data_IF_067965357803
#
_entry.id   IF_067965357803
#
_cell.length_a   1.000
_cell.length_b   1.000
_cell.length_c   1.000
_cell.angle_alpha   90.00
_cell.angle_beta   90.00
_cell.angle_gamma   90.00
#
_symmetry.space_group_name_H-M   'P 1'
#
loop_
_entity.id
_entity.type
_entity.pdbx_description
1 polymer ?
#
# COMPACT_ATOMS: atom_id res chain seq x y z
N UNK A 1 21.21 26.97 -37.89
CA UNK A 1 21.20 25.19 -38.13
C UNK A 1 20.36 24.28 -37.09
N UNK A 2 19.48 24.40 -37.31
CA UNK A 2 17.92 23.32 -36.85
C UNK A 2 17.86 22.11 -36.70
N UNK A 3 19.00 21.49 -35.43
CA UNK A 3 19.16 20.12 -35.12
C UNK A 3 17.74 19.74 -35.39
N UNK A 4 16.69 19.14 -36.22
CA UNK A 4 15.71 18.97 -36.48
C UNK A 4 15.90 17.18 -35.91
N UNK A 5 15.79 16.62 -34.55
CA UNK A 5 15.93 14.59 -34.55
C UNK A 5 14.79 14.24 -35.16
N UNK A 6 15.08 13.68 -36.54
CA UNK A 6 13.95 12.91 -36.92
C UNK A 6 13.13 11.56 -35.48
N UNK A 7 11.99 11.56 -35.88
CA UNK A 7 11.04 10.70 -34.70
C UNK A 7 11.81 9.42 -35.09
N UNK A 8 11.85 8.79 -34.15
CA UNK A 8 12.02 7.51 -33.61
C UNK A 8 11.15 6.62 -34.27
N UNK A 9 11.54 5.39 -35.33
CA UNK A 9 10.90 4.51 -35.83
C UNK A 9 9.89 3.70 -35.25
N UNK A 10 8.82 3.31 -35.49
CA UNK A 10 8.16 2.54 -34.39
C UNK A 10 8.78 1.04 -33.76
N UNK A 11 9.76 0.37 -34.41
CA UNK A 11 10.64 -0.28 -33.70
C UNK A 11 11.43 0.35 -32.57
N UNK A 12 11.83 1.57 -33.00
CA UNK A 12 13.09 2.23 -31.51
C UNK A 12 11.69 2.93 -30.46
N UNK A 13 10.66 2.72 -30.50
CA UNK A 13 9.55 3.54 -29.45
C UNK A 13 8.91 1.98 -29.32
N UNK A 14 8.68 0.89 -29.79
CA UNK A 14 8.67 -0.40 -28.81
C UNK A 14 9.60 -1.49 -28.02
N UNK A 15 10.75 -0.63 -28.73
CA UNK A 15 12.10 -1.57 -27.68
C UNK A 15 12.47 -0.71 -26.84
N UNK A 16 11.87 1.26 -26.70
CA UNK A 16 12.23 1.55 -25.59
C UNK A 16 11.41 1.93 -24.27
N UNK A 17 9.84 1.73 -24.70
CA UNK A 17 8.84 1.23 -23.81
C UNK A 17 9.06 0.01 -23.16
N UNK A 18 9.46 -1.23 -23.59
CA UNK A 18 10.49 -2.53 -22.85
C UNK A 18 11.11 -2.45 -22.34
N UNK A 19 12.33 -1.81 -22.46
CA UNK A 19 13.13 -0.89 -21.30
C UNK A 19 13.02 -0.21 -20.38
N UNK A 20 11.63 0.63 -20.26
CA UNK A 20 11.34 1.63 -19.38
C UNK A 20 10.46 0.55 -18.56
N UNK A 21 9.72 -0.18 -19.23
CA UNK A 21 8.87 -0.82 -18.23
C UNK A 21 9.47 -2.19 -17.62
N UNK A 22 10.72 -2.49 -17.90
CA UNK A 22 12.02 -3.45 -16.98
C UNK A 22 12.18 -2.91 -15.80
N UNK A 23 13.27 -1.55 -16.29
CA UNK A 23 13.23 -0.87 -15.18
C UNK A 23 13.04 -0.79 -14.18
N UNK A 24 11.20 -0.30 -14.47
CA UNK A 24 10.05 0.24 -13.74
C UNK A 24 10.23 -1.49 -12.78
N UNK A 25 9.86 -2.24 -13.46
CA UNK A 25 9.73 -3.79 -12.61
C UNK A 25 11.04 -4.03 -11.42
N UNK A 26 12.41 -3.36 -11.99
CA UNK A 26 13.37 -3.83 -11.14
C UNK A 26 13.33 -2.92 -9.84
N UNK A 27 12.94 -1.34 -10.30
CA UNK A 27 12.61 -0.64 -8.87
C UNK A 27 11.56 -1.28 -7.95
N UNK A 28 10.37 -1.68 -8.51
CA UNK A 28 9.62 -1.83 -7.12
C UNK A 28 10.06 -3.57 -6.78
N UNK A 29 10.63 -4.15 -7.38
CA UNK A 29 11.36 -5.57 -6.48
C UNK A 29 12.66 -5.11 -6.04
N UNK A 30 13.12 -4.21 -6.06
CA UNK A 30 14.27 -3.53 -5.14
C UNK A 30 13.85 -2.64 -3.76
N UNK A 31 12.37 -2.58 -4.70
CA UNK A 31 11.84 -1.21 -3.12
C UNK A 31 11.31 -2.43 -1.89
N UNK A 32 10.44 -3.01 -2.58
CA UNK A 32 10.30 -4.56 -1.69
C UNK A 32 11.13 -5.05 -0.75
N UNK A 33 12.33 -5.43 -1.80
CA UNK A 33 13.35 -5.96 -1.00
C UNK A 33 14.13 -5.32 0.20
N UNK A 34 13.87 -3.75 -0.47
CA UNK A 34 14.19 -2.83 1.20
C UNK A 34 13.32 -2.98 2.17
N UNK A 35 12.07 -2.88 1.47
CA UNK A 35 11.24 -3.34 2.78
C UNK A 35 11.13 -4.86 3.54
N UNK A 36 11.68 -5.96 2.98
CA UNK A 36 11.72 -7.06 3.76
C UNK A 36 13.01 -6.73 4.83
N UNK A 37 13.85 -6.42 4.46
CA UNK A 37 15.46 -5.91 4.54
C UNK A 37 15.30 -4.98 5.90
N UNK A 38 13.95 -4.26 5.93
CA UNK A 38 14.10 -2.65 6.49
C UNK A 38 15.63 -1.96 6.24
N UNK A 39 15.78 -2.00 5.28
CA UNK A 39 16.95 -0.88 4.22
C UNK A 39 16.60 -0.22 4.25
N UNK A 40 16.74 0.95 4.80
CA UNK A 40 16.10 2.58 4.90
C UNK A 40 16.94 3.65 3.89
N UNK A 41 18.22 3.26 4.29
CA UNK A 41 19.40 4.25 2.99
C UNK A 41 19.18 3.26 1.45
N UNK A 42 19.27 2.21 1.52
CA UNK A 42 19.04 1.79 0.22
C UNK A 42 17.40 2.02 -0.03
N UNK A 43 16.82 1.98 -0.02
CA UNK A 43 14.80 2.72 0.21
C UNK A 43 15.54 3.44 -0.20
N UNK A 44 15.72 5.08 0.49
CA UNK A 44 15.71 6.13 0.28
C UNK A 44 16.39 6.88 -0.74
N UNK A 45 17.73 6.12 -1.67
CA UNK A 45 18.89 6.34 -2.44
C UNK A 45 17.95 5.98 -3.87
N UNK A 46 17.07 5.16 -4.06
CA UNK A 46 16.09 4.75 -4.46
C UNK A 46 15.10 6.17 -4.80
N UNK A 47 14.35 6.46 -3.69
CA UNK A 47 13.08 7.19 -3.86
C UNK A 47 13.75 8.22 -4.66
N UNK A 48 15.03 8.94 -4.14
CA UNK A 48 15.75 9.82 -4.45
C UNK A 48 16.06 10.02 -6.31
N UNK A 49 16.32 8.45 -6.93
CA UNK A 49 16.23 8.23 -8.05
C UNK A 49 14.89 8.34 -8.76
N UNK A 50 14.40 7.90 -7.94
CA UNK A 50 12.44 7.41 -8.84
C UNK A 50 11.56 9.14 -9.05
N UNK A 51 12.17 10.14 -8.00
CA UNK A 51 12.14 11.44 -8.34
C UNK A 51 12.62 11.74 -9.30
N UNK A 52 13.93 12.09 -9.38
CA UNK A 52 14.70 12.59 -10.27
C UNK A 52 13.99 11.89 -11.50
N UNK A 53 14.03 11.19 -11.79
CA UNK A 53 13.26 10.70 -13.45
C UNK A 53 11.77 10.80 -12.86
N UNK A 54 11.49 11.38 -12.69
CA UNK A 54 9.45 11.90 -11.97
C UNK A 54 8.71 10.56 -12.73
N UNK A 55 8.85 9.95 -12.34
CA UNK A 55 8.54 7.88 -12.19
C UNK A 55 7.21 8.21 -10.94
N UNK A 56 6.97 8.96 -10.31
CA UNK A 56 6.24 8.63 -8.99
C UNK A 56 4.83 8.92 -9.91
N UNK A 57 4.88 10.13 -10.66
CA UNK A 57 3.63 10.30 -11.53
C UNK A 57 3.19 9.56 -12.67
N UNK A 58 4.34 8.75 -13.20
CA UNK A 58 3.65 7.80 -14.17
C UNK A 58 3.56 6.36 -14.23
N UNK A 59 4.14 5.64 -12.85
CA UNK A 59 3.61 4.19 -12.28
C UNK A 59 3.09 4.44 -10.64
N UNK A 60 1.85 3.82 -10.68
CA UNK A 60 1.26 3.75 -9.53
C UNK A 60 1.88 2.48 -8.67
N UNK A 61 2.59 1.64 -9.32
CA UNK A 61 3.03 0.30 -8.70
C UNK A 61 4.45 0.81 -7.87
N UNK A 62 5.00 2.00 -8.31
CA UNK A 62 6.32 2.41 -8.02
C UNK A 62 6.00 3.11 -6.51
N UNK A 63 5.02 3.95 -6.69
CA UNK A 63 4.85 5.32 -5.51
C UNK A 63 3.90 3.98 -4.40
N UNK A 64 3.35 2.94 -4.84
CA UNK A 64 2.29 2.29 -4.06
C UNK A 64 3.77 0.98 -2.76
N UNK A 65 4.59 1.03 -3.76
CA UNK A 65 5.76 -0.30 -3.21
C UNK A 65 7.21 0.97 -2.43
N UNK A 66 6.61 2.08 -2.94
CA UNK A 66 7.58 3.41 -1.94
C UNK A 66 7.13 3.57 -0.88
N UNK A 67 5.50 3.74 -0.38
CA UNK A 67 5.03 4.06 0.53
C UNK A 67 4.97 2.53 1.58
N UNK A 68 4.67 1.29 0.83
CA UNK A 68 4.90 0.10 1.72
C UNK A 68 6.13 -0.46 2.02
N UNK A 69 7.65 0.24 1.58
CA UNK A 69 9.08 0.53 2.08
C UNK A 69 8.81 1.27 3.31
N UNK A 70 8.52 2.21 2.99
CA UNK A 70 8.53 3.41 4.29
C UNK A 70 7.92 2.38 5.28
N UNK A 71 6.48 2.09 5.29
CA UNK A 71 5.60 1.33 6.76
C UNK A 71 6.84 -0.07 7.27
N UNK A 72 6.99 -0.82 6.34
CA UNK A 72 8.32 -1.80 6.34
C UNK A 72 9.14 -0.99 7.44
N UNK A 73 10.04 -0.18 6.72
CA UNK A 73 10.88 0.48 7.86
C UNK A 73 10.66 1.36 8.95
N UNK A 74 9.61 1.43 9.52
CA UNK A 74 8.73 2.34 10.62
C UNK A 74 8.69 3.49 10.32
N UNK A 75 8.88 3.97 9.11
CA UNK A 75 8.78 5.56 9.29
C UNK A 75 7.16 5.96 8.33
N UNK A 76 5.99 5.34 9.08
CA UNK A 76 5.04 5.80 9.17
C UNK A 76 4.54 7.22 8.51
N UNK A 77 4.70 8.28 8.92
CA UNK A 77 4.70 9.28 9.06
C UNK A 77 5.15 9.65 7.63
N UNK A 78 6.24 9.34 7.30
CA UNK A 78 6.49 9.61 5.74
C UNK A 78 6.14 8.98 4.48
N UNK A 79 5.40 7.33 4.93
CA UNK A 79 4.77 7.48 4.04
C UNK A 79 3.40 7.52 4.00
N UNK A 80 2.58 8.32 5.16
CA UNK A 80 1.53 9.04 5.00
C UNK A 80 1.87 10.14 3.82
N UNK A 81 2.79 10.84 4.63
CA UNK A 81 2.98 11.80 3.64
C UNK A 81 3.02 12.07 1.72
N UNK A 82 3.83 10.57 1.72
CA UNK A 82 3.94 10.67 0.27
C UNK A 82 2.60 9.97 0.10
N UNK A 83 1.77 9.08 0.48
CA UNK A 83 0.14 8.87 0.52
C UNK A 83 -0.46 10.05 -0.12
N UNK A 84 -0.38 10.91 1.19
CA UNK A 84 -1.13 12.37 0.79
C UNK A 84 -0.98 13.12 -0.42
N UNK A 85 0.99 13.19 -1.21
CA UNK A 85 0.82 13.94 -1.99
C UNK A 85 1.04 13.33 -3.37
N UNK A 86 0.21 11.79 -3.44
CA UNK A 86 0.20 11.00 -4.68
C UNK A 86 -1.11 10.99 -5.21
N UNK A 87 -1.34 11.72 -6.46
CA UNK A 87 -2.23 11.93 -7.38
C UNK A 87 -3.19 10.58 -7.75
N UNK A 88 -2.46 9.20 -7.71
CA UNK A 88 -2.83 7.83 -7.99
C UNK A 88 -2.63 7.06 -7.19
N UNK A 89 -3.97 7.23 -5.89
CA UNK A 89 -4.06 6.39 -5.09
C UNK A 89 -4.38 5.23 -5.18
N UNK A 90 -4.42 3.75 -4.45
CA UNK A 90 -4.64 2.55 -4.78
C UNK A 90 -5.17 2.03 -3.88
N UNK A 91 -5.76 1.19 -4.03
CA UNK A 91 -6.43 0.01 -2.78
C UNK A 91 -4.91 -0.79 -2.47
N UNK A 92 -3.79 -0.84 -2.94
CA UNK A 92 -2.72 -1.30 -2.37
C UNK A 92 -1.90 -0.35 -1.53
N UNK A 93 -2.43 0.66 -1.46
CA UNK A 93 -1.62 1.97 -1.26
C UNK A 93 -2.50 2.04 0.17
N UNK A 94 -3.54 2.28 0.12
CA UNK A 94 -4.14 2.41 1.31
C UNK A 94 -4.33 1.20 2.44
N UNK A 95 -4.18 -0.24 1.76
CA UNK A 95 -3.76 -1.82 2.58
C UNK A 95 -2.62 -1.03 2.81
N UNK A 96 -1.25 -0.94 2.71
CA UNK A 96 -0.10 -0.45 3.19
C UNK A 96 -0.30 0.33 4.18
N UNK A 97 -0.48 1.50 4.57
CA UNK A 97 -1.16 2.03 5.24
C UNK A 97 -1.57 1.90 6.27
N UNK A 98 -2.92 1.26 5.96
CA UNK A 98 -3.47 0.26 7.23
C UNK A 98 -2.80 -0.49 7.94
N UNK A 99 -2.08 -1.71 7.31
CA UNK A 99 -1.64 -2.46 7.92
C UNK A 99 -0.57 -1.90 8.75
N UNK A 100 0.10 -0.57 8.67
CA UNK A 100 1.29 -0.16 9.22
C UNK A 100 0.80 0.51 10.59
N UNK A 101 -0.38 1.43 10.21
CA UNK A 101 -1.11 1.84 11.89
C UNK A 101 -1.31 0.61 12.15
N UNK A 102 -2.26 -0.40 11.92
CA UNK A 102 -2.63 -1.70 13.13
C UNK A 102 -1.36 -2.21 13.43
N UNK A 103 -0.43 -2.14 12.58
CA UNK A 103 0.74 -3.03 13.27
C UNK A 103 1.57 -1.93 14.47
N UNK A 104 1.21 -0.96 14.55
CA UNK A 104 2.16 0.18 15.18
C UNK A 104 1.11 0.38 16.46
N UNK A 105 -0.33 -0.34 16.54
CA UNK A 105 -1.42 -0.57 17.80
C UNK A 105 -2.14 0.80 17.72
N UNK A 106 -1.48 1.43 16.41
CA UNK A 106 -2.34 3.14 15.94
C UNK A 106 -3.98 2.61 15.75
N UNK A 107 -4.86 2.04 16.61
CA UNK A 107 -6.11 1.75 15.86
C UNK A 107 -7.04 2.81 15.67
N UNK A 108 -6.96 4.15 16.23
CA UNK A 108 -7.88 4.77 16.10
C UNK A 108 -7.34 5.61 14.37
N UNK A 109 -6.09 6.00 14.27
CA UNK A 109 -5.31 6.14 13.01
C UNK A 109 -5.65 5.62 11.44
N UNK A 110 -5.59 3.50 12.17
CA UNK A 110 -6.28 2.78 11.61
C UNK A 110 -7.58 2.93 10.94
N UNK A 111 -8.78 3.32 12.03
CA UNK A 111 -10.12 3.30 11.58
C UNK A 111 -10.23 4.86 10.60
N UNK A 112 -9.03 6.08 11.17
CA UNK A 112 -9.10 7.34 10.23
C UNK A 112 -9.47 6.94 8.90
N UNK A 113 -7.41 6.08 8.87
CA UNK A 113 -7.21 6.20 7.20
C UNK A 113 -8.51 4.94 6.58
N UNK A 114 -9.17 3.94 7.07
CA UNK A 114 -10.61 3.46 6.48
C UNK A 114 -11.55 4.33 6.27
N UNK A 115 -11.84 5.28 7.07
CA UNK A 115 -12.60 6.16 7.05
C UNK A 115 -12.62 7.43 5.36
N UNK A 116 -11.12 7.48 5.03
CA UNK A 116 -10.70 8.20 4.42
C UNK A 116 -10.85 7.72 3.03
N UNK A 117 -9.99 6.66 3.19
CA UNK A 117 -10.26 5.16 1.68
C UNK A 117 -11.23 4.89 1.35
N UNK A 118 -12.47 4.71 2.11
CA UNK A 118 -13.81 4.74 1.55
C UNK A 118 -14.43 6.58 1.10
N UNK A 119 -14.34 7.49 1.57
CA UNK A 119 -14.32 8.40 1.17
C UNK A 119 -14.09 9.03 -0.07
N UNK A 120 -12.58 8.69 -0.32
CA UNK A 120 -12.48 8.31 -1.88
C UNK A 120 -13.18 7.55 -3.06
N UNK A 121 -13.87 7.05 -2.28
CA UNK A 121 -14.46 5.71 -3.56
C UNK A 121 -13.84 4.47 -3.31
N UNK A 122 -12.85 3.92 -2.48
CA UNK A 122 -12.06 2.92 -2.25
C UNK A 122 -13.04 1.65 -1.42
N UNK A 123 -13.32 0.59 -1.74
CA UNK A 123 -14.08 -0.43 -1.42
C UNK A 123 -12.98 -1.09 -0.49
N UNK A 124 -13.43 -1.54 1.27
CA UNK A 124 -12.66 -2.57 1.67
C UNK A 124 -12.75 -3.91 0.92
N UNK A 125 -11.23 -4.53 0.81
CA UNK A 125 -11.10 -5.30 0.65
C UNK A 125 -10.70 -6.78 2.10
N UNK A 126 -10.52 -7.80 1.60
CA UNK A 126 -9.85 -8.66 3.02
C UNK A 126 -8.32 -8.16 3.59
N UNK A 127 -7.71 -7.66 3.06
CA UNK A 127 -6.59 -7.10 3.56
C UNK A 127 -7.04 -5.86 4.16
N UNK A 128 -7.65 -4.75 3.89
CA UNK A 128 -8.49 -3.82 4.56
C UNK A 128 -9.20 -4.53 5.89
N UNK A 129 -10.53 -5.53 5.77
CA UNK A 129 -10.44 -6.01 7.16
C UNK A 129 -9.40 -6.92 7.83
N UNK A 130 -8.59 -7.23 7.23
CA UNK A 130 -7.53 -7.91 8.48
C UNK A 130 -6.55 -6.76 9.11
N UNK A 131 -6.31 -5.75 8.55
CA UNK A 131 -5.79 -4.49 9.24
C UNK A 131 -7.04 -4.10 10.73
N UNK A 132 -8.20 -3.81 9.79
CA UNK A 132 -9.07 -3.12 10.83
C UNK A 132 -9.73 -4.03 12.18
N UNK A 133 -9.31 -5.39 11.72
CA UNK A 133 -9.80 -6.45 12.69
C UNK A 133 -9.00 -6.48 14.03
N UNK A 134 -7.50 -6.11 13.49
CA UNK A 134 -6.41 -6.12 13.88
C UNK A 134 -6.48 -5.11 15.11
N UNK A 135 -6.74 -4.17 14.61
CA UNK A 135 -6.68 -2.59 15.05
C UNK A 135 -7.61 -2.98 16.10
N UNK A 136 -8.76 -3.14 16.10
CA UNK A 136 -9.92 -3.19 16.92
C UNK A 136 -9.58 -4.57 18.18
N UNK A 137 -8.49 -5.42 18.58
CA UNK A 137 -8.39 -5.77 18.98
C UNK A 137 -6.82 -5.05 19.88
N UNK A 138 -6.18 -4.01 19.05
CA UNK A 138 -5.20 -3.56 19.94
C UNK A 138 -6.22 -2.60 20.60
N UNK A 139 -7.29 -1.78 20.35
CA UNK A 139 -7.82 -0.82 21.03
C UNK A 139 -8.75 -1.09 22.19
N UNK A 140 -9.00 -2.32 21.98
CA UNK A 140 -10.76 -2.92 23.30
C UNK A 140 -11.84 -2.26 21.84
N UNK A 141 -11.84 -2.19 20.62
CA UNK A 141 -13.01 -1.62 19.91
C UNK A 141 -13.99 -2.76 19.45
N UNK A 142 -14.29 -3.84 20.67
CA UNK A 142 -15.59 -4.84 20.21
C UNK A 142 -16.91 -4.59 19.58
N UNK A 143 -17.22 -3.28 19.64
CA UNK A 143 -18.25 -3.10 18.78
C UNK A 143 -18.18 -2.87 17.03
N UNK A 144 -17.34 -2.06 17.54
CA UNK A 144 -16.46 -2.12 15.95
C UNK A 144 -16.43 -3.29 15.12
N UNK A 145 -15.20 -3.86 15.82
CA UNK A 145 -14.99 -5.65 15.78
C UNK A 145 -15.89 -6.32 14.73
N UNK A 146 -17.41 -6.35 15.78
CA UNK A 146 -18.70 -7.63 15.70
C UNK A 146 -18.99 -6.36 14.13
N UNK A 147 -19.54 -5.17 13.90
CA UNK A 147 -19.96 -4.87 12.36
C UNK A 147 -19.53 -4.80 11.68
N UNK A 148 -18.06 -5.27 11.89
CA UNK A 148 -16.83 -5.52 10.49
C UNK A 148 -17.17 -7.03 10.60
N UNK A 149 -17.33 -7.89 11.56
CA UNK A 149 -17.50 -9.55 11.74
C UNK A 149 -18.90 -9.49 10.31
N UNK A 150 -19.93 -8.61 10.85
CA UNK A 150 -21.53 -8.70 10.08
C UNK A 150 -21.44 -8.51 8.42
N UNK A 151 -20.34 -7.55 8.41
CA UNK A 151 -19.85 -7.29 6.95
C UNK A 151 -19.18 -8.45 6.16
N UNK A 152 -18.32 -8.96 6.78
CA UNK A 152 -17.29 -9.87 6.57
C UNK A 152 -18.53 -11.30 6.05
N UNK A 153 -19.10 -11.40 6.81
CA UNK A 153 -20.24 -12.48 6.51
C UNK A 153 -21.68 -11.76 5.45
N UNK A 154 -21.70 -10.72 5.63
CA UNK A 154 -22.42 -10.01 4.45
C UNK A 154 -21.99 -10.11 2.71
N UNK A 155 -20.82 -10.15 2.63
CA UNK A 155 -20.30 -10.25 2.00
C UNK A 155 -19.57 -11.48 0.88
N UNK A 156 -19.94 -12.86 1.93
CA UNK A 156 -19.36 -14.05 1.68
C UNK A 156 -17.83 -14.28 1.70
N UNK A 157 -17.25 -13.48 2.58
CA UNK A 157 -15.67 -13.04 2.27
C UNK A 157 -14.84 -14.25 3.02
N UNK A 158 -15.42 -15.11 4.55
CA UNK A 158 -14.95 -16.10 4.79
C UNK A 158 -15.00 -17.67 4.28
N UNK A 159 -15.72 -17.58 3.11
CA UNK A 159 -15.72 -18.77 2.30
C UNK A 159 -14.24 -18.90 1.61
N UNK A 160 -13.41 -20.33 2.27
CA UNK A 160 -12.13 -20.61 1.97
C UNK A 160 -10.91 -19.09 2.46
N UNK A 161 -11.35 -18.51 3.31
CA UNK A 161 -10.44 -17.30 3.56
C UNK A 161 -10.03 -17.74 5.12
N UNK A 162 -9.04 -18.34 5.44
CA UNK A 162 -8.53 -19.44 6.76
C UNK A 162 -7.76 -17.97 7.57
N UNK A 163 -7.20 -16.91 6.76
CA UNK A 163 -6.48 -15.75 6.98
C UNK A 163 -7.54 -14.98 7.88
N UNK A 164 -8.58 -14.44 7.23
CA UNK A 164 -9.07 -13.48 7.59
C UNK A 164 -10.62 -14.25 8.62
N UNK A 165 -10.36 -15.65 8.63
CA UNK A 165 -10.79 -16.22 9.58
C UNK A 165 -10.06 -16.46 11.12
N UNK A 166 -8.85 -16.10 10.80
CA UNK A 166 -7.41 -16.54 11.96
C UNK A 166 -8.04 -14.91 12.69
N UNK A 167 -8.02 -13.66 11.59
CA UNK A 167 -8.41 -12.57 12.31
C UNK A 167 -9.35 -12.08 13.29
N UNK A 168 -10.54 -12.61 12.54
CA UNK A 168 -11.72 -12.62 13.92
C UNK A 168 -11.27 -13.66 15.25
N UNK A 169 -10.84 -14.52 14.93
CA UNK A 169 -10.48 -15.50 16.54
C UNK A 169 -9.38 -14.62 16.86
N UNK A 170 -8.46 -13.96 16.01
CA UNK A 170 -7.93 -13.07 17.22
C UNK A 170 -7.84 -12.35 17.52
N UNK A 171 -8.97 -11.38 16.90
CA UNK A 171 -10.05 -10.18 17.43
C UNK A 171 -10.46 -10.43 19.05
N UNK A 172 -11.26 -11.50 18.33
CA UNK A 172 -12.17 -11.85 19.92
C UNK A 172 -11.46 -12.70 21.04
N UNK A 173 -10.05 -13.05 20.78
CA UNK A 173 -9.26 -13.49 21.89
C UNK A 173 -9.13 -12.54 22.71
N UNK A 174 -8.99 -11.55 22.42
CA UNK A 174 -8.11 -10.27 22.64
C UNK A 174 -9.44 -9.63 23.78
N UNK A 175 -10.59 -10.29 23.59
CA UNK A 175 -11.29 -9.53 24.67
C UNK A 175 -11.91 -10.76 25.89
N UNK A 176 -11.77 -12.00 25.73
CA UNK A 176 -12.10 -12.42 26.70
C UNK A 176 -12.63 -13.84 25.79
#
# INVERSE_FOLDING_TARGET
MDGSRAPLGPLARVLGRRVVREEECKIVELLKTCGRKRDLSKGESIHREVLTKGLLEKNPYIASSLIHMYVKCGLLAKAQHLHDEFRFRSLVSWNALLGGYAQQGKGLETFLCLESMQREGFSPDQVTFMCVLKACGSIGAIDKGKKIHDEILRRGLLENNIMLGTALVDMYAKFG
#
